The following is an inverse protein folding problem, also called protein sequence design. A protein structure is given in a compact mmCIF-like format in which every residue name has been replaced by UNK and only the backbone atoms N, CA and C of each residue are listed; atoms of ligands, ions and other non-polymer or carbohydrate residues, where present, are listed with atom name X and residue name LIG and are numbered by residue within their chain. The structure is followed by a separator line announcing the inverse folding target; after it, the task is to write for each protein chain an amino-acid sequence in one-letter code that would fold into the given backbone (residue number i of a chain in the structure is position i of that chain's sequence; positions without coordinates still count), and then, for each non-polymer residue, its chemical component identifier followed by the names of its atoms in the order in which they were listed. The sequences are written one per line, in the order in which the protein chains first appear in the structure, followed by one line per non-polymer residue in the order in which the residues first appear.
data_IF_497158825221
#
_entry.id   IF_497158825221
#
_cell.length_a   1.000
_cell.length_b   1.000
_cell.length_c   1.000
_cell.angle_alpha   90.00
_cell.angle_beta   90.00
_cell.angle_gamma   90.00
#
_symmetry.space_group_name_H-M   'P 1'
#
loop_
_entity.id
_entity.type
_entity.pdbx_description
1 polymer ?
#
# COMPACT_ATOMS: atom_id res chain seq x y z
N UNK A 1 -8.22 -7.50 -22.20
CA UNK A 1 -7.65 -9.06 -21.92
C UNK A 1 -8.63 -9.70 -22.47
N UNK A 2 -8.10 -10.97 -23.19
CA UNK A 2 -9.03 -11.69 -23.66
C UNK A 2 -8.28 -13.39 -23.39
N UNK A 3 -8.93 -13.73 -22.05
CA UNK A 3 -8.13 -14.89 -22.06
C UNK A 3 -9.35 -15.84 -21.27
N UNK A 4 -9.35 -17.24 -21.31
CA UNK A 4 -10.32 -17.71 -20.58
C UNK A 4 -9.24 -18.11 -19.53
N UNK A 5 -9.04 -18.21 -18.53
CA UNK A 5 -8.42 -18.91 -17.48
C UNK A 5 -9.00 -20.18 -16.69
N UNK A 6 -10.15 -20.62 -17.46
CA UNK A 6 -10.19 -22.29 -16.70
C UNK A 6 -10.11 -23.07 -18.27
N UNK A 7 -9.71 -22.24 -19.16
CA UNK A 7 -9.40 -23.55 -20.49
C UNK A 7 -8.12 -23.22 -21.02
N UNK A 8 -7.46 -22.19 -20.79
CA UNK A 8 -6.38 -21.20 -21.11
C UNK A 8 -5.43 -21.80 -20.18
N UNK A 9 -4.24 -22.08 -20.23
CA UNK A 9 -3.19 -22.04 -19.93
C UNK A 9 -2.49 -20.57 -19.66
N UNK A 10 -2.20 -20.18 -18.15
CA UNK A 10 -1.00 -19.08 -18.31
C UNK A 10 0.22 -18.84 -18.51
N UNK A 11 0.94 -20.56 -18.35
CA UNK A 11 2.29 -20.63 -19.20
C UNK A 11 2.74 -21.98 -18.56
N UNK A 12 3.47 -22.05 -19.83
CA UNK A 12 4.42 -23.89 -18.92
C UNK A 12 5.27 -23.71 -18.33
N UNK A 13 5.34 -24.77 -17.44
CA UNK A 13 7.02 -24.71 -16.43
C UNK A 13 7.67 -25.28 -16.96
N UNK A 14 9.00 -25.43 -15.77
CA UNK A 14 10.13 -25.75 -16.53
C UNK A 14 10.51 -27.46 -16.93
N UNK A 15 9.31 -27.80 -16.06
CA UNK A 15 8.93 -29.37 -16.48
C UNK A 15 7.97 -29.61 -17.65
N UNK A 16 7.92 -28.73 -18.35
CA UNK A 16 6.83 -28.85 -19.70
C UNK A 16 5.72 -28.88 -19.23
N UNK A 17 5.16 -29.02 -18.02
CA UNK A 17 3.71 -29.11 -17.71
C UNK A 17 2.49 -27.37 -17.66
N UNK A 18 1.38 -27.63 -18.74
CA UNK A 18 0.82 -26.32 -18.74
C UNK A 18 0.44 -25.90 -17.38
N UNK A 19 0.38 -24.97 -16.74
CA UNK A 19 0.00 -24.26 -15.71
C UNK A 19 -1.09 -23.39 -16.24
N UNK A 20 -1.55 -23.59 -15.14
CA UNK A 20 -3.20 -23.10 -14.85
C UNK A 20 -3.26 -22.10 -14.27
N UNK A 21 -4.44 -20.74 -14.24
CA UNK A 21 -4.34 -19.61 -13.22
C UNK A 21 -5.04 -20.11 -11.67
N UNK A 22 -5.33 -21.32 -11.30
CA UNK A 22 -6.18 -22.39 -10.14
C UNK A 22 -4.64 -22.78 -9.84
N UNK A 23 -3.80 -22.98 -10.60
CA UNK A 23 -2.73 -23.95 -9.74
C UNK A 23 -1.70 -23.14 -9.03
N UNK A 24 -1.55 -21.67 -9.35
CA UNK A 24 -0.88 -20.93 -8.42
C UNK A 24 -1.52 -19.91 -7.84
N UNK A 25 -3.19 -19.91 -8.00
CA UNK A 25 -4.21 -18.88 -7.09
C UNK A 25 -3.98 -19.31 -5.71
N UNK A 26 -3.62 -18.98 -4.24
CA UNK A 26 -3.82 -19.03 -3.41
C UNK A 26 -4.67 -19.13 -2.83
N UNK A 27 -5.08 -20.38 -1.98
CA UNK A 27 -6.26 -20.73 -1.05
C UNK A 27 -6.77 -19.59 0.02
N UNK A 28 -7.95 -19.34 0.32
CA UNK A 28 -8.50 -18.70 1.52
C UNK A 28 -7.62 -18.26 2.42
N UNK A 29 -7.53 -19.54 3.05
CA UNK A 29 -7.15 -20.35 4.02
C UNK A 29 -5.36 -20.25 3.94
N UNK A 30 -4.29 -20.53 3.11
CA UNK A 30 -3.07 -19.94 2.88
C UNK A 30 -3.10 -18.39 2.88
N UNK A 31 -3.59 -17.62 2.71
CA UNK A 31 -3.50 -15.82 2.61
C UNK A 31 -3.72 -15.50 4.03
N UNK A 32 -4.60 -16.54 4.98
CA UNK A 32 -5.42 -15.84 6.28
C UNK A 32 -4.33 -16.44 7.13
N UNK A 33 -3.31 -17.27 6.63
CA UNK A 33 -2.45 -18.24 7.62
C UNK A 33 -1.06 -17.35 7.72
N UNK A 34 -0.75 -16.44 6.30
CA UNK A 34 0.13 -15.83 5.84
C UNK A 34 -0.08 -14.24 6.46
N UNK A 35 -0.94 -13.77 6.53
CA UNK A 35 -1.74 -12.78 7.35
C UNK A 35 -1.29 -12.93 8.64
N UNK A 36 -1.94 -13.78 9.51
CA UNK A 36 -2.04 -14.32 10.99
C UNK A 36 -0.44 -14.23 10.88
N UNK A 37 0.82 -15.08 10.42
CA UNK A 37 2.33 -14.88 10.84
C UNK A 37 2.63 -13.56 10.50
N UNK A 38 2.85 -12.90 9.39
CA UNK A 38 3.15 -12.04 8.97
C UNK A 38 2.86 -9.92 9.39
N UNK A 39 1.34 -10.11 9.95
CA UNK A 39 0.94 -8.80 10.27
C UNK A 39 1.10 -9.05 11.80
N UNK A 40 2.00 -8.23 12.34
CA UNK A 40 2.28 -8.43 13.76
C UNK A 40 2.03 -7.11 14.38
N UNK A 41 1.22 -7.18 15.73
CA UNK A 41 1.06 -6.27 16.27
C UNK A 41 1.91 -4.96 16.62
N UNK A 42 3.35 -5.50 16.31
CA UNK A 42 4.52 -4.37 16.56
C UNK A 42 4.79 -3.83 15.14
N UNK A 43 4.49 -3.83 13.94
CA UNK A 43 3.79 -3.25 12.83
C UNK A 43 2.97 -2.03 12.84
N UNK A 44 1.96 -2.36 13.55
CA UNK A 44 0.72 -1.17 13.75
C UNK A 44 1.83 -0.29 14.86
N UNK A 45 2.47 -0.60 15.83
CA UNK A 45 2.66 0.64 16.83
C UNK A 45 3.98 1.19 16.17
N UNK A 46 4.66 0.59 15.70
CA UNK A 46 5.85 1.35 14.64
C UNK A 46 5.22 2.16 13.69
N UNK A 47 4.52 1.81 13.13
CA UNK A 47 3.46 3.04 12.17
C UNK A 47 3.51 3.66 12.68
N UNK A 48 2.18 3.44 14.01
CA UNK A 48 1.53 4.66 14.79
C UNK A 48 2.40 5.35 15.12
N UNK A 49 3.71 4.76 15.56
CA UNK A 49 4.92 6.12 16.40
C UNK A 49 5.93 7.20 15.40
N UNK A 50 5.75 6.45 13.89
CA UNK A 50 5.91 7.45 13.28
C UNK A 50 5.04 8.40 12.30
N UNK A 51 3.80 8.02 12.90
CA UNK A 51 3.00 8.98 12.48
C UNK A 51 2.83 10.21 13.05
N UNK A 52 3.34 10.38 14.20
CA UNK A 52 3.53 11.57 15.48
C UNK A 52 4.72 12.35 15.48
N UNK A 53 6.01 11.27 14.73
CA UNK A 53 7.47 12.35 15.15
C UNK A 53 7.50 12.78 13.39
N UNK A 54 5.89 13.13 12.18
CA UNK A 54 6.31 13.67 11.37
C UNK A 54 7.34 13.38 10.23
N UNK A 55 7.04 13.61 9.14
CA UNK A 55 8.68 13.82 8.58
C UNK A 55 8.99 15.05 8.94
N UNK A 56 10.60 15.35 8.54
CA UNK A 56 11.47 16.38 8.79
C UNK A 56 10.82 18.22 7.93
N UNK A 57 10.98 17.55 6.96
CA UNK A 57 10.56 18.95 6.02
C UNK A 57 8.97 19.57 6.33
N UNK A 58 8.44 18.43 6.65
CA UNK A 58 6.90 18.73 7.28
C UNK A 58 7.52 19.32 8.22
N UNK A 59 8.03 19.40 9.70
CA UNK A 59 8.53 19.81 10.69
C UNK A 59 9.15 21.15 10.75
N UNK A 60 9.95 21.32 10.00
CA UNK A 60 10.58 22.82 9.24
C UNK A 60 9.91 23.63 8.59
N UNK A 61 8.59 23.55 8.56
CA UNK A 61 7.70 24.49 7.85
C UNK A 61 7.53 25.42 8.79
N UNK A 62 7.21 27.06 8.78
CA UNK A 62 7.08 27.97 9.19
C UNK A 62 6.01 28.04 9.21
N UNK A 63 4.61 28.23 10.50
CA UNK A 63 3.37 28.07 10.18
C UNK A 63 3.17 29.65 11.16
N UNK A 64 2.24 30.70 11.09
CA UNK A 64 1.56 31.43 11.68
C UNK A 64 1.11 31.14 13.13
N UNK A 65 0.69 31.46 14.02
CA UNK A 65 -0.02 31.08 15.19
C UNK A 65 -1.44 31.51 14.98
N UNK A 66 -1.51 32.40 14.07
CA UNK A 66 -2.93 32.80 14.03
C UNK A 66 -4.04 32.11 13.56
N UNK A 67 -5.49 32.35 14.15
CA UNK A 67 -6.24 31.55 14.38
C UNK A 67 -6.83 31.67 12.80
N UNK A 68 -6.86 32.77 12.51
CA UNK A 68 -7.39 33.43 11.17
C UNK A 68 -6.19 32.27 9.77
N UNK A 69 -6.24 32.20 8.35
CA UNK A 69 -5.66 31.80 7.69
C UNK A 69 -4.75 32.90 6.91
N UNK A 70 -3.79 33.82 7.11
CA UNK A 70 -3.40 34.97 6.39
C UNK A 70 -3.13 34.84 5.22
N UNK A 71 -4.56 35.29 4.45
CA UNK A 71 -4.30 35.36 2.66
C UNK A 71 -3.56 36.29 2.17
N UNK A 72 -2.57 36.00 1.37
CA UNK A 72 -1.49 36.68 0.96
C UNK A 72 -1.89 36.87 -0.31
N UNK A 73 -2.22 38.30 -1.10
CA UNK A 73 -2.81 38.71 -2.33
C UNK A 73 -1.56 38.33 -3.19
N UNK A 74 -0.38 38.06 -3.10
CA UNK A 74 0.38 37.65 -4.40
C UNK A 74 0.56 36.43 -4.45
N UNK A 75 -0.08 35.47 -3.44
CA UNK A 75 -0.08 33.98 -4.12
C UNK A 75 -0.76 33.47 -4.56
N UNK A 76 0.19 32.69 -5.80
CA UNK A 76 -0.56 32.05 -6.99
C UNK A 76 -1.07 30.96 -6.60
N UNK A 77 -1.16 30.28 -5.71
CA UNK A 77 -1.52 28.51 -5.20
C UNK A 77 -2.41 28.77 -4.36
N UNK A 78 -2.57 29.58 -3.45
CA UNK A 78 -4.11 30.22 -2.23
C UNK A 78 -4.51 31.30 -2.71
N UNK A 79 -6.12 31.72 -2.68
CA UNK A 79 -7.18 32.76 -2.76
C UNK A 79 -7.98 32.47 -1.98
#
# INVERSE_FOLDING_TARGET
VNIDFEKEPIGISKDGKEVYFRDVWPSTEEIAEVVKSSVLPDMFKSTYESITKGNPMWNELSVSTSTLYPWDPTSTYIH
#
